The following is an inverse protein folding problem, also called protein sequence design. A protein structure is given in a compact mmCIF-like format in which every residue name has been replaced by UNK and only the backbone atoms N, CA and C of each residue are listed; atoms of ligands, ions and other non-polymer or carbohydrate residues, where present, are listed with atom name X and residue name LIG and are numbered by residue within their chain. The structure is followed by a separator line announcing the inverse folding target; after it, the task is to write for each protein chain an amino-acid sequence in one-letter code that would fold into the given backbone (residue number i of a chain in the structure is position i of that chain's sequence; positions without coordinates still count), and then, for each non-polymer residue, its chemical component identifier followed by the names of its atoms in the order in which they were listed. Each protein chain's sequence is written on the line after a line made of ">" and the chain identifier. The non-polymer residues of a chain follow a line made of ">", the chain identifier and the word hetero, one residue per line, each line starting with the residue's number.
data_IF_131827641173
#
_entry.id   IF_131827641173
#
_cell.length_a   1.000
_cell.length_b   1.000
_cell.length_c   1.000
_cell.angle_alpha   90.00
_cell.angle_beta   90.00
_cell.angle_gamma   90.00
#
_symmetry.space_group_name_H-M   'P 1'
#
loop_
_entity.id
_entity.type
_entity.pdbx_description
1 polymer ?
#
# COMPACT_ATOMS: atom_id res chain seq x y z
N UNK A 1 3.99 11.43 -28.53
CA UNK A 1 2.78 12.01 -27.47
C UNK A 1 2.16 11.66 -26.46
N UNK A 2 3.02 11.07 -25.32
CA UNK A 2 2.02 10.19 -24.08
C UNK A 2 1.23 10.62 -23.80
N UNK A 3 -0.08 9.90 -23.70
CA UNK A 3 -1.18 10.41 -23.15
C UNK A 3 -1.49 10.38 -21.77
N UNK A 4 -1.38 11.74 -21.11
CA UNK A 4 -1.62 11.72 -19.31
C UNK A 4 -2.49 11.23 -18.93
N UNK A 5 -3.81 11.09 -19.73
CA UNK A 5 -4.95 10.69 -19.56
C UNK A 5 -4.90 9.44 -18.56
N UNK A 6 -4.02 8.66 -19.10
CA UNK A 6 -4.01 7.07 -18.69
C UNK A 6 -3.05 6.96 -17.55
N UNK A 7 -2.35 8.17 -16.69
CA UNK A 7 -1.91 8.27 -15.38
C UNK A 7 -2.61 8.66 -14.27
N UNK A 8 -3.78 8.96 -14.68
CA UNK A 8 -4.77 8.98 -13.11
C UNK A 8 -5.28 8.27 -13.05
N UNK A 9 -5.29 7.07 -13.89
CA UNK A 9 -6.17 6.32 -12.83
C UNK A 9 -5.19 5.02 -12.02
N UNK A 10 -4.41 4.93 -12.39
CA UNK A 10 -3.09 4.34 -11.77
C UNK A 10 -2.00 5.32 -10.42
N UNK A 11 -2.42 4.49 -9.21
CA UNK A 11 -2.03 5.18 -8.27
C UNK A 11 -0.86 3.84 -7.22
N UNK A 12 -0.77 4.44 -6.14
CA UNK A 12 -0.17 3.11 -5.30
C UNK A 12 1.45 3.12 -5.70
N UNK A 13 1.43 1.61 -5.07
CA UNK A 13 2.78 0.90 -5.78
C UNK A 13 2.76 0.52 -7.38
N UNK A 14 1.83 0.34 -7.85
CA UNK A 14 1.37 0.56 -9.12
C UNK A 14 2.36 1.51 -9.97
N UNK A 15 1.91 2.34 -9.59
CA UNK A 15 2.03 3.64 -10.10
C UNK A 15 3.87 3.89 -10.24
N UNK A 16 4.34 3.61 -8.87
CA UNK A 16 5.71 3.45 -9.08
C UNK A 16 6.80 2.49 -9.45
N UNK A 17 5.73 1.18 -10.08
CA UNK A 17 6.38 0.09 -10.77
C UNK A 17 6.40 0.93 -12.13
N UNK A 18 5.04 1.89 -12.80
CA UNK A 18 5.63 1.99 -14.19
C UNK A 18 6.34 3.29 -14.29
N UNK A 19 6.58 4.20 -12.81
CA UNK A 19 7.65 4.86 -13.37
C UNK A 19 8.93 4.18 -13.37
N UNK A 20 9.26 3.17 -12.63
CA UNK A 20 10.75 2.43 -12.37
C UNK A 20 10.66 2.09 -14.14
N UNK A 21 9.30 1.37 -14.76
CA UNK A 21 9.64 1.11 -16.16
C UNK A 21 10.20 2.05 -17.07
N UNK A 22 9.42 3.68 -16.93
CA UNK A 22 9.88 4.46 -17.86
C UNK A 22 11.23 4.94 -17.32
N UNK A 23 11.53 4.79 -16.30
CA UNK A 23 12.98 5.30 -16.20
C UNK A 23 14.14 4.55 -16.63
N UNK A 24 13.55 3.22 -16.27
CA UNK A 24 14.49 1.55 -16.82
C UNK A 24 14.69 1.94 -18.44
N UNK A 25 13.84 2.23 -19.18
CA UNK A 25 13.62 2.20 -20.76
C UNK A 25 14.44 3.42 -21.37
N UNK A 26 14.56 4.62 -20.44
CA UNK A 26 15.83 5.49 -20.32
C UNK A 26 17.04 5.72 -20.01
N UNK A 27 17.24 4.72 -19.79
CA UNK A 27 18.17 4.26 -18.98
C UNK A 27 19.01 4.99 -17.77
N UNK A 28 17.77 5.29 -17.08
CA UNK A 28 17.84 5.72 -15.63
C UNK A 28 17.91 4.42 -14.72
N UNK A 29 18.74 3.21 -14.90
CA UNK A 29 18.43 2.46 -13.68
C UNK A 29 18.24 2.49 -11.85
N UNK A 30 19.07 3.71 -11.98
CA UNK A 30 19.20 4.24 -10.39
C UNK A 30 17.91 4.46 -9.99
N UNK A 31 17.43 5.27 -10.74
CA UNK A 31 16.01 5.66 -10.51
C UNK A 31 14.87 4.64 -10.40
N UNK A 32 15.11 3.88 -11.63
CA UNK A 32 14.40 3.19 -11.72
C UNK A 32 14.32 1.86 -10.55
N UNK A 33 15.29 1.73 -9.52
CA UNK A 33 15.47 0.62 -8.66
C UNK A 33 15.01 1.46 -7.62
N UNK A 34 15.29 2.77 -7.24
CA UNK A 34 14.30 3.75 -5.95
C UNK A 34 13.12 3.12 -6.15
N UNK A 35 11.92 3.91 -7.50
CA UNK A 35 10.74 3.15 -7.32
C UNK A 35 10.90 1.68 -7.03
N UNK A 36 11.11 1.21 -7.76
CA UNK A 36 10.73 -0.39 -7.06
C UNK A 36 11.23 -0.21 -5.67
N UNK A 37 11.98 -0.07 -5.20
CA UNK A 37 12.01 -0.08 -3.20
C UNK A 37 11.29 0.58 -2.71
N UNK A 38 10.60 1.59 -3.27
CA UNK A 38 9.69 2.46 -2.92
C UNK A 38 8.19 1.64 -2.97
N UNK A 39 8.05 1.42 -4.11
CA UNK A 39 6.92 0.31 -4.56
C UNK A 39 6.22 -0.91 -3.67
N UNK A 40 7.70 -1.91 -3.21
CA UNK A 40 7.85 -2.96 -2.55
C UNK A 40 7.69 -2.51 -0.93
N UNK A 41 8.02 -1.41 -0.27
CA UNK A 41 7.99 -0.48 0.72
C UNK A 41 6.33 -0.07 1.22
N UNK A 42 5.72 0.31 0.16
CA UNK A 42 4.56 0.69 0.17
C UNK A 42 3.48 -0.45 0.19
N UNK A 43 3.74 -1.61 -0.61
CA UNK A 43 2.53 -2.51 -0.44
C UNK A 43 3.15 -3.20 1.01
N UNK A 44 3.75 -3.24 1.25
CA UNK A 44 4.46 -3.70 2.65
C UNK A 44 3.87 -2.82 3.61
N UNK A 45 3.86 -1.45 3.68
CA UNK A 45 3.51 -0.91 4.32
C UNK A 45 1.45 -0.79 4.65
N UNK A 46 1.20 -1.38 3.36
CA UNK A 46 -0.70 -1.57 3.09
C UNK A 46 -0.89 -2.78 3.64
N UNK A 47 -0.29 -3.72 3.77
CA UNK A 47 -0.15 -5.09 3.93
C UNK A 47 -0.16 -4.83 5.60
N UNK A 48 0.64 -4.29 6.44
CA UNK A 48 0.36 -3.93 7.52
C UNK A 48 -0.50 -3.27 8.50
N UNK A 49 -1.19 -2.04 7.43
CA UNK A 49 -2.04 -1.96 7.99
C UNK A 49 -3.46 -2.20 8.13
N UNK A 50 -3.79 -3.04 6.76
CA UNK A 50 -4.84 -3.87 7.16
C UNK A 50 -4.90 -4.98 8.15
N UNK A 51 -3.78 -5.82 8.49
CA UNK A 51 -3.51 -6.47 9.84
C UNK A 51 -3.74 -6.06 10.77
N UNK A 52 -3.64 -4.48 11.40
CA UNK A 52 -3.70 -3.96 12.60
C UNK A 52 -4.97 -3.39 12.41
N UNK A 53 -5.51 -2.93 11.54
CA UNK A 53 -7.22 -2.97 11.34
C UNK A 53 -7.79 -3.88 11.54
N UNK A 54 -7.57 -5.37 11.13
CA UNK A 54 -8.14 -6.52 11.59
C UNK A 54 -7.86 -6.72 13.14
N UNK A 55 -6.70 -6.52 13.63
CA UNK A 55 -6.15 -6.92 14.84
C UNK A 55 -7.18 -5.93 15.96
N UNK A 56 -7.76 -4.79 15.74
CA UNK A 56 -8.28 -3.49 16.26
C UNK A 56 -9.66 -4.29 16.28
N UNK A 57 -9.88 -4.61 14.85
CA UNK A 57 -11.58 -4.99 14.80
C UNK A 57 -11.37 -6.31 16.01
N UNK A 58 -10.98 -7.04 15.73
CA UNK A 58 -10.95 -8.51 16.88
C UNK A 58 -10.93 -8.11 18.35
N UNK A 59 -10.28 -7.19 18.47
CA UNK A 59 -9.22 -6.43 19.91
C UNK A 59 -10.86 -5.45 20.97
N UNK A 60 -11.37 -4.98 19.82
CA UNK A 60 -12.68 -3.78 20.08
C UNK A 60 -13.97 -5.25 20.08
N UNK A 61 -14.18 -6.19 19.61
CA UNK A 61 -15.12 -7.32 19.88
C UNK A 61 -14.91 -7.76 20.77
N UNK A 62 -13.43 -8.60 21.47
CA UNK A 62 -13.30 -8.71 22.56
C UNK A 62 -13.79 -7.79 23.47
N UNK A 63 -13.54 -6.74 23.77
CA UNK A 63 -13.86 -5.77 24.96
C UNK A 63 -15.24 -5.50 24.94
N UNK A 64 -16.02 -5.68 23.57
CA UNK A 64 -17.84 -5.70 23.80
C UNK A 64 -17.93 -6.79 24.44
N UNK A 65 -17.78 -7.98 24.02
CA UNK A 65 -17.82 -9.23 24.67
C UNK A 65 -17.57 -9.41 26.36
N UNK A 66 -16.62 -8.67 26.68
CA UNK A 66 -16.28 -8.78 27.93
C UNK A 66 -16.94 -7.72 28.99
N UNK A 67 -17.13 -6.66 28.27
CA UNK A 67 -17.69 -5.53 29.29
C UNK A 67 -19.65 -5.98 29.26
N UNK A 68 -19.98 -6.73 28.11
CA UNK A 68 -21.21 -7.40 28.33
C UNK A 68 -21.55 -8.51 28.98
N UNK A 69 -20.36 -9.25 29.35
CA UNK A 69 -20.39 -10.34 30.27
C UNK A 69 -19.88 -9.77 31.75
N UNK A 70 -19.42 -8.40 31.59
CA UNK A 70 -19.71 -7.83 33.26
C UNK A 70 -21.24 -7.30 33.69
N UNK A 71 -21.68 -7.14 32.84
CA UNK A 71 -23.01 -6.72 32.79
C UNK A 71 -24.45 -7.38 33.18
N UNK A 72 -23.71 -8.35 32.96
CA UNK A 72 -24.95 -10.13 32.80
C UNK A 72 -24.76 -10.12 34.34
#
# INVERSE_FOLDING_TARGET
>A
MTDLTALTAVSGPELLDQLADAESTSGHHINAAHYRERAQQWAADQRRIAELEAENTALDQRLRNATAALAA
#
